data_IF_534625239764
#
_entry.id   IF_534625239764
#
_cell.length_a   1.000
_cell.length_b   1.000
_cell.length_c   1.000
_cell.angle_alpha   90.00
_cell.angle_beta   90.00
_cell.angle_gamma   90.00
#
_symmetry.space_group_name_H-M   'P 1'
#
loop_
_entity.id
_entity.type
_entity.pdbx_description
1 polymer ?
#
# COMPACT_ATOMS: atom_id res chain seq x y z
N UNK A 1 9.70 0.13 2.37
CA UNK A 1 10.93 -0.82 1.58
C UNK A 1 10.07 -1.37 0.07
N UNK A 2 10.80 -1.48 -0.65
CA UNK A 2 10.21 -2.22 -2.26
C UNK A 2 10.65 -3.09 -1.90
N UNK A 3 9.46 -4.02 -2.83
CA UNK A 3 9.35 -5.74 -2.90
C UNK A 3 8.95 -5.88 -3.90
N UNK A 4 9.81 -6.43 -4.73
CA UNK A 4 9.61 -7.29 -6.24
C UNK A 4 8.48 -8.18 -6.11
N UNK A 5 7.62 -7.70 -7.49
CA UNK A 5 6.78 -8.55 -7.56
C UNK A 5 5.83 -8.57 -9.31
N UNK A 6 5.37 -9.36 -9.91
CA UNK A 6 5.08 -9.68 -11.01
C UNK A 6 3.93 -8.38 -11.10
N UNK A 7 4.04 -7.49 -12.25
CA UNK A 7 3.18 -6.57 -13.28
C UNK A 7 1.78 -7.10 -12.78
N UNK A 8 0.58 -6.17 -12.08
CA UNK A 8 -0.69 -6.94 -12.05
C UNK A 8 -1.25 -7.71 -11.20
N UNK A 9 -0.65 -7.76 -10.44
CA UNK A 9 -0.52 -8.97 -9.17
C UNK A 9 -0.72 -8.06 -8.18
N UNK A 10 -2.39 -8.74 -7.58
CA UNK A 10 -2.87 -8.21 -6.45
C UNK A 10 -1.50 -7.76 -4.97
N UNK A 11 -2.22 -6.14 -4.82
CA UNK A 11 -1.67 -6.09 -3.47
C UNK A 11 -3.00 -6.09 -2.73
N UNK A 12 -2.45 -6.74 -1.23
CA UNK A 12 -3.50 -7.12 -0.32
C UNK A 12 -3.21 -6.21 0.66
N UNK A 13 -4.35 -5.73 1.58
CA UNK A 13 -4.08 -5.09 3.10
C UNK A 13 -3.58 -5.96 3.73
N UNK A 14 -2.36 -5.45 4.63
CA UNK A 14 -1.63 -5.94 5.71
C UNK A 14 -2.85 -6.41 6.77
N UNK A 15 -3.88 -5.65 7.22
CA UNK A 15 -4.82 -5.27 8.06
C UNK A 15 -5.61 -4.93 8.09
N UNK A 16 -6.81 -4.68 8.76
CA UNK A 16 -8.45 -4.28 8.43
C UNK A 16 -7.92 -3.35 8.90
N UNK A 17 -8.65 -1.77 8.44
CA UNK A 17 -8.71 -0.60 8.01
C UNK A 17 -9.95 0.20 7.44
N UNK A 18 -9.29 1.47 6.83
CA UNK A 18 -10.56 2.13 6.50
C UNK A 18 -9.17 3.10 5.26
N UNK A 19 -9.33 3.02 4.11
CA UNK A 19 -8.83 3.61 2.68
C UNK A 19 -9.05 5.34 3.38
N UNK A 20 -7.90 5.89 3.26
CA UNK A 20 -7.70 7.25 3.57
C UNK A 20 -7.26 8.00 2.03
N UNK A 21 -6.62 7.01 1.60
CA UNK A 21 -5.98 7.73 0.17
C UNK A 21 -5.94 6.90 -0.68
N UNK A 22 -6.43 7.01 -2.23
CA UNK A 22 -5.92 6.31 -3.17
C UNK A 22 -6.01 7.73 -4.92
N UNK A 23 -4.70 7.67 -4.61
CA UNK A 23 -4.87 8.44 -5.49
C UNK A 23 -3.21 9.01 -6.02
N UNK A 24 -2.47 9.45 -6.84
CA UNK A 24 -1.22 9.95 -7.46
C UNK A 24 -0.75 10.72 -6.22
N UNK A 25 1.21 10.20 -6.07
CA UNK A 25 1.50 11.40 -4.78
C UNK A 25 3.45 11.15 -5.90
N UNK A 26 3.96 12.15 -5.67
CA UNK A 26 4.63 12.44 -6.50
C UNK A 26 5.91 11.82 -5.40
N UNK A 27 6.61 11.34 -6.46
CA UNK A 27 7.81 10.15 -6.13
C UNK A 27 7.30 8.55 -5.94
N UNK A 28 6.24 8.52 -5.62
CA UNK A 28 5.39 7.47 -5.54
C UNK A 28 4.04 6.45 -6.23
N UNK A 29 3.95 7.17 -7.43
CA UNK A 29 2.82 6.89 -7.90
C UNK A 29 1.69 6.74 -7.70
N UNK A 30 1.43 5.86 -7.82
CA UNK A 30 -0.42 5.56 -7.71
C UNK A 30 -0.65 4.86 -5.84
N UNK A 31 -0.90 5.23 -5.38
CA UNK A 31 -0.71 4.88 -3.82
C UNK A 31 -1.79 5.07 -3.36
N UNK A 32 -2.26 3.71 -2.57
CA UNK A 32 -3.14 3.14 -1.49
C UNK A 32 -2.74 3.77 -0.12
N UNK A 33 -3.72 4.36 0.89
CA UNK A 33 -3.17 4.29 2.21
C UNK A 33 -4.23 3.84 3.29
N UNK A 34 -3.96 3.03 4.33
CA UNK A 34 -4.75 2.04 4.43
C UNK A 34 -4.39 2.49 6.27
N UNK A 35 -5.88 3.44 7.16
CA UNK A 35 -5.75 3.64 8.15
C UNK A 35 -6.04 2.65 9.13
N UNK A 36 -5.49 2.00 10.55
CA UNK A 36 -5.67 0.54 11.32
C UNK A 36 -6.21 0.70 12.25
N UNK A 37 -6.13 2.20 12.64
CA UNK A 37 -6.41 2.78 14.10
C UNK A 37 -5.22 3.05 14.85
N UNK A 38 -5.43 3.37 16.02
CA UNK A 38 -4.24 3.71 16.99
C UNK A 38 -2.91 4.47 16.69
N UNK A 39 -3.27 5.05 15.66
CA UNK A 39 -2.30 5.59 14.26
C UNK A 39 -1.21 5.22 13.84
N UNK A 40 -1.83 3.91 13.46
CA UNK A 40 -1.07 2.80 12.82
C UNK A 40 -1.77 2.86 11.31
N UNK A 41 -0.70 2.71 10.52
CA UNK A 41 -0.94 3.31 8.45
C UNK A 41 -0.24 2.52 7.84
N UNK A 42 -0.98 1.90 6.90
CA UNK A 42 -0.17 1.05 5.53
C UNK A 42 0.49 1.60 4.31
N UNK A 43 1.17 1.95 3.39
CA UNK A 43 1.06 2.52 2.77
C UNK A 43 1.82 1.88 1.67
N UNK A 44 1.11 1.60 0.34
CA UNK A 44 1.20 0.85 -1.49
C UNK A 44 1.34 1.74 -2.13
N UNK A 45 2.26 1.64 -2.61
CA UNK A 45 2.82 2.12 -3.58
C UNK A 45 3.21 1.70 -5.10
N UNK A 46 3.30 2.53 -6.38
CA UNK A 46 3.72 2.01 -7.20
C UNK A 46 2.91 1.41 -8.31
N UNK A 47 1.69 1.44 -7.31
CA UNK A 47 0.63 0.68 -8.19
C UNK A 47 0.02 1.13 -9.51
N UNK A 48 -0.23 0.49 -10.95
CA UNK A 48 -0.55 0.70 -11.87
C UNK A 48 -2.45 0.58 -11.60
N UNK A 49 -3.14 0.00 -10.21
CA UNK A 49 -4.62 0.60 -10.25
C UNK A 49 -5.04 0.81 -8.87
N UNK A 50 -5.63 1.33 -8.37
CA UNK A 50 -6.23 1.17 -6.91
C UNK A 50 -7.31 0.61 -7.35
N UNK A 51 -7.95 -0.49 -6.52
CA UNK A 51 -8.88 -1.30 -6.63
C UNK A 51 -9.97 -0.55 -5.37
N UNK A 52 -10.15 0.41 -5.05
CA UNK A 52 -11.03 0.72 -3.58
C UNK A 52 -11.04 2.18 -3.59
N UNK A 53 -11.92 2.90 -2.91
CA UNK A 53 -12.20 4.24 -2.94
C UNK A 53 -11.58 5.09 -1.59
N UNK A 54 -11.74 5.67 -1.46
CA UNK A 54 -11.41 6.72 -0.07
C UNK A 54 -12.78 6.46 0.33
N UNK A 55 -12.61 6.40 1.83
CA UNK A 55 -13.50 5.70 2.64
C UNK A 55 -14.08 4.55 2.78
N UNK A 56 -13.56 3.39 2.08
CA UNK A 56 -14.07 1.75 2.21
C UNK A 56 -13.30 1.29 3.10
N UNK A 57 -14.20 0.53 3.82
CA UNK A 57 -13.41 -0.39 4.63
C UNK A 57 -12.81 -1.42 3.96
N UNK A 58 -11.40 -1.97 4.59
CA UNK A 58 -10.93 -3.28 4.04
C UNK A 58 -10.58 -4.09 4.87
N UNK A 59 -10.43 -5.27 4.55
CA UNK A 59 -10.03 -6.27 5.25
C UNK A 59 -8.63 -7.13 5.29
N UNK A 60 -8.03 -7.57 6.50
CA UNK A 60 -6.52 -8.26 6.40
C UNK A 60 -6.44 -9.28 4.61
N UNK A 61 -5.68 -9.04 3.83
CA UNK A 61 -6.09 -9.96 3.00
C UNK A 61 -6.87 -9.75 1.44
N UNK A 62 -7.89 -8.49 1.88
CA UNK A 62 -8.10 -8.28 0.67
C UNK A 62 -7.79 -7.55 -0.45
N UNK A 63 -7.72 -7.53 -1.69
CA UNK A 63 -7.15 -7.03 -2.83
C UNK A 63 -7.45 -5.33 -3.15
N UNK A 64 -6.72 -4.58 -2.77
CA UNK A 64 -6.72 -3.33 -2.93
C UNK A 64 -6.10 -2.30 -3.91
N UNK A 65 -5.21 -2.97 -4.37
CA UNK A 65 -4.24 -2.58 -5.45
C UNK A 65 -3.83 -3.43 -6.21
N UNK A 66 -3.32 -3.25 -7.80
CA UNK A 66 -2.35 -4.24 -8.28
C UNK A 66 -0.90 -3.24 -8.87
N UNK A 67 -0.07 -4.75 -8.75
CA UNK A 67 1.28 -3.91 -9.04
C UNK A 67 1.91 -3.11 -10.34
N UNK A 68 2.49 -1.90 -10.03
CA UNK A 68 2.76 -1.43 -11.61
C UNK A 68 4.47 -1.07 -11.19
N UNK A 69 4.47 -0.22 -12.57
CA UNK A 69 6.03 1.04 -12.53
C UNK A 69 5.56 2.48 -12.29
N UNK A 70 4.28 3.06 -11.17
CA UNK A 70 3.83 4.32 -11.05
C UNK A 70 4.77 5.30 -10.92
N UNK A 71 5.25 4.70 -10.05
CA UNK A 71 6.88 5.41 -9.27
C UNK A 71 7.92 5.61 -10.19
N UNK A 72 8.05 5.17 -11.73
CA UNK A 72 9.10 5.24 -12.40
C UNK A 72 10.07 4.64 -12.38
N UNK A 73 10.09 3.28 -11.42
CA UNK A 73 11.43 2.48 -11.25
C UNK A 73 11.47 1.55 -12.31
N UNK A 74 11.16 1.40 -13.02
CA UNK A 74 11.73 0.69 -13.69
C UNK A 74 11.52 -1.03 -14.00
N UNK A 75 11.03 -1.03 -13.03
CA UNK A 75 10.56 -2.79 -12.54
C UNK A 75 9.27 -2.83 -11.92
N UNK A 76 8.61 -3.77 -11.95
CA UNK A 76 7.69 -3.77 -11.50
C UNK A 76 7.53 -3.96 -10.10
N UNK A 77 6.90 -3.78 -9.02
CA UNK A 77 7.56 -3.37 -7.33
C UNK A 77 6.37 -3.08 -6.99
N UNK A 78 6.22 -3.28 -5.71
CA UNK A 78 5.59 -2.68 -4.06
C UNK A 78 6.19 -1.86 -3.34
N UNK A 79 5.62 -0.39 -3.26
CA UNK A 79 6.52 0.25 -2.54
C UNK A 79 5.87 -0.18 -1.09
N UNK A 80 6.27 -0.90 -0.02
CA UNK A 80 5.66 -0.65 1.34
C UNK A 80 5.62 -0.17 2.74
N UNK A 81 5.20 0.83 2.78
CA UNK A 81 5.63 1.71 4.03
C UNK A 81 4.40 1.55 5.32
N UNK A 82 5.47 1.02 6.70
CA UNK A 82 4.20 0.99 7.82
C UNK A 82 4.81 2.28 8.57
N UNK A 83 3.32 3.17 8.83
CA UNK A 83 3.79 4.08 9.73
C UNK A 83 2.93 4.28 11.04
N UNK A 84 3.73 4.46 12.18
CA UNK A 84 3.15 4.59 13.77
C UNK A 84 3.16 5.75 14.05
N UNK A 85 2.25 6.43 14.10
CA UNK A 85 2.05 8.02 14.71
C UNK A 85 2.81 8.78 13.84
N UNK A 86 2.46 8.86 12.73
CA UNK A 86 2.98 9.46 11.95
C UNK A 86 4.69 9.29 11.32
N UNK A 87 5.35 8.16 11.78
CA UNK A 87 6.89 7.94 11.59
C UNK A 87 6.41 6.62 11.37
N UNK A 88 7.41 6.34 10.09
CA UNK A 88 8.16 5.33 9.03
C UNK A 88 8.82 4.45 10.18
N UNK A 89 8.57 3.14 10.35
CA UNK A 89 8.86 1.97 11.13
C UNK A 89 9.09 1.24 10.21
N UNK A 90 10.22 -0.43 10.59
CA UNK A 90 10.06 -1.24 10.08
C UNK A 90 9.25 -1.94 9.68
N UNK A 91 9.20 -2.35 8.53
CA UNK A 91 7.66 -2.71 7.96
C UNK A 91 7.96 -4.66 7.99
N UNK A 92 9.25 -4.96 8.38
CA UNK A 92 9.23 -6.44 8.15
C UNK A 92 8.46 -7.16 8.89
N UNK A 93 8.31 -6.98 10.60
CA UNK A 93 7.43 -7.65 11.29
C UNK A 93 6.28 -7.96 10.84
N UNK A 94 5.50 -6.75 10.33
CA UNK A 94 4.24 -7.27 9.66
C UNK A 94 4.08 -8.00 8.86
N UNK A 95 5.07 -8.16 7.69
CA UNK A 95 5.16 -8.90 6.39
C UNK A 95 5.37 -10.22 6.87
N UNK A 96 6.04 -10.68 7.23
CA UNK A 96 5.80 -12.36 8.58
C UNK A 96 4.54 -12.80 9.20
N UNK A 97 3.67 -12.04 8.77
CA UNK A 97 2.19 -12.49 9.31
C UNK A 97 1.30 -13.25 8.63
#
# INVERSE_FOLDING_TARGET
>A
IVIAAREGSDVRAIADGRVLLADWLQGYGLVVVVDHGRGDMSLYGYNQSALVNVGDQVKAGQPIAQVGTSGGQGQPSLYFEIRRQGQAVNPLPWLGR
#
